data_IF_531958962626
#
_entry.id   IF_531958962626
#
_cell.length_a   1.000
_cell.length_b   1.000
_cell.length_c   1.000
_cell.angle_alpha   90.00
_cell.angle_beta   90.00
_cell.angle_gamma   90.00
#
_symmetry.space_group_name_H-M   'P 1'
#
loop_
_entity.id
_entity.type
_entity.pdbx_description
1 polymer ?
#
# COMPACT_ATOMS: atom_id res chain seq x y z
N UNK A 1 11.82 -21.31 -0.12
CA UNK A 1 11.62 -21.53 1.54
C UNK A 1 10.12 -20.54 1.99
N UNK A 2 9.04 -20.94 1.75
CA UNK A 2 8.11 -20.13 2.11
C UNK A 2 8.01 -20.29 4.11
N UNK A 3 7.88 -18.71 4.64
CA UNK A 3 7.93 -18.91 6.45
C UNK A 3 6.64 -19.55 7.28
N UNK A 4 6.37 -20.14 6.12
CA UNK A 4 4.64 -21.33 6.69
C UNK A 4 5.98 -23.05 6.63
N UNK A 5 6.85 -22.79 5.78
CA UNK A 5 7.99 -23.97 5.57
C UNK A 5 8.51 -23.97 6.91
N UNK A 6 9.48 -22.81 6.92
CA UNK A 6 10.47 -22.59 8.10
C UNK A 6 9.83 -22.95 9.49
N UNK A 7 8.61 -22.42 9.62
CA UNK A 7 7.83 -22.84 10.97
C UNK A 7 7.36 -24.35 11.12
N UNK A 8 7.01 -24.91 9.94
CA UNK A 8 6.81 -26.26 9.81
C UNK A 8 7.67 -27.17 10.05
N UNK A 9 8.87 -27.27 9.94
CA UNK A 9 10.28 -27.63 9.97
C UNK A 9 10.53 -27.46 11.79
N UNK A 10 10.13 -26.62 12.68
CA UNK A 10 10.21 -26.19 13.81
C UNK A 10 9.48 -26.93 14.93
N UNK A 11 9.82 -28.27 15.31
CA UNK A 11 8.59 -29.09 16.23
C UNK A 11 8.09 -28.00 17.08
N UNK A 12 6.62 -28.26 17.37
CA UNK A 12 5.59 -27.15 18.05
C UNK A 12 6.20 -27.47 19.26
N UNK A 13 6.94 -28.37 20.44
CA UNK A 13 7.06 -28.48 21.73
C UNK A 13 8.80 -27.10 21.86
N UNK A 14 9.02 -26.86 20.78
CA UNK A 14 10.11 -25.60 20.53
C UNK A 14 9.34 -24.23 20.14
N UNK A 15 8.67 -24.34 19.37
CA UNK A 15 7.55 -23.00 19.18
C UNK A 15 6.68 -22.49 20.98
N UNK A 16 6.29 -23.76 21.90
CA UNK A 16 5.69 -23.35 22.62
C UNK A 16 7.01 -22.77 23.53
N UNK A 17 7.69 -23.55 24.02
CA UNK A 17 9.00 -23.07 25.17
C UNK A 17 9.96 -22.27 25.17
N UNK A 18 9.91 -21.26 23.50
CA UNK A 18 10.97 -20.71 23.23
C UNK A 18 10.48 -19.25 22.66
N UNK A 19 9.92 -18.52 23.66
CA UNK A 19 9.49 -17.41 22.92
C UNK A 19 10.50 -16.24 21.68
N UNK A 20 11.43 -16.59 21.88
CA UNK A 20 12.39 -15.78 20.82
C UNK A 20 12.58 -16.26 19.15
N UNK A 21 11.85 -18.05 19.13
CA UNK A 21 11.89 -18.44 17.61
C UNK A 21 10.50 -17.57 17.13
N UNK A 22 9.35 -17.84 18.09
CA UNK A 22 8.00 -17.30 17.57
C UNK A 22 7.95 -15.48 17.12
N UNK A 23 8.94 -14.77 18.25
CA UNK A 23 9.09 -13.69 17.45
C UNK A 23 10.48 -13.17 16.48
N UNK A 24 10.76 -14.08 16.52
CA UNK A 24 11.98 -13.98 15.19
C UNK A 24 11.70 -13.93 13.91
N UNK A 25 10.24 -15.21 13.95
CA UNK A 25 9.44 -15.58 13.09
C UNK A 25 8.85 -14.38 12.41
N UNK A 26 7.87 -14.13 13.43
CA UNK A 26 6.89 -13.28 13.08
C UNK A 26 7.38 -11.49 12.21
N UNK A 27 9.18 -11.31 12.73
CA UNK A 27 10.22 -9.78 12.42
C UNK A 27 10.20 -10.89 11.03
N UNK A 28 10.57 -11.88 10.31
CA UNK A 28 11.16 -11.98 9.30
C UNK A 28 9.60 -12.27 8.36
N UNK A 29 8.39 -12.91 8.57
CA UNK A 29 7.03 -12.36 7.77
C UNK A 29 7.14 -10.94 7.56
N UNK A 30 7.10 -10.19 8.93
CA UNK A 30 6.89 -8.96 8.08
C UNK A 30 7.92 -8.35 7.54
N UNK A 31 9.05 -8.42 7.61
CA UNK A 31 9.99 -7.55 6.50
C UNK A 31 9.82 -8.43 5.16
N UNK A 32 9.55 -9.19 5.07
CA UNK A 32 9.12 -9.99 3.62
C UNK A 32 8.14 -9.26 3.23
N UNK A 33 6.60 -9.16 4.20
CA UNK A 33 5.78 -8.69 3.75
C UNK A 33 5.63 -6.98 3.67
N UNK A 34 6.59 -6.26 4.26
CA UNK A 34 7.05 -5.37 4.14
C UNK A 34 7.73 -5.12 2.75
N UNK A 35 8.38 -5.29 2.09
CA UNK A 35 9.39 -5.53 1.02
C UNK A 35 8.35 -5.89 -0.32
N UNK A 36 7.62 -6.61 -0.34
CA UNK A 36 6.74 -6.47 -1.13
C UNK A 36 5.63 -5.98 -1.29
N UNK A 37 5.23 -4.51 -0.47
CA UNK A 37 4.48 -4.48 -0.22
C UNK A 37 4.98 -2.80 -0.81
N UNK A 38 6.40 -2.88 -0.83
CA UNK A 38 7.22 -1.26 -1.58
C UNK A 38 7.23 -1.65 -2.51
N UNK A 39 7.41 -3.14 -3.36
CA UNK A 39 7.61 -3.62 -4.92
C UNK A 39 6.27 -2.89 -5.28
N UNK A 40 5.60 -3.61 -4.70
CA UNK A 40 4.07 -2.78 -5.41
C UNK A 40 3.51 -1.99 -5.59
N UNK A 41 4.07 -0.77 -4.36
CA UNK A 41 3.96 0.39 -4.64
C UNK A 41 4.97 1.04 -5.55
N UNK A 42 5.99 1.03 -5.75
CA UNK A 42 6.64 1.14 -7.12
C UNK A 42 6.64 1.00 -7.70
N UNK A 43 6.14 -0.35 -8.25
CA UNK A 43 5.54 -0.75 -9.92
C UNK A 43 4.12 0.45 -9.92
N UNK A 44 3.10 0.18 -9.14
CA UNK A 44 2.03 1.15 -9.76
C UNK A 44 2.34 3.02 -9.57
N UNK A 45 3.49 3.25 -8.70
CA UNK A 45 3.96 4.61 -8.93
C UNK A 45 4.38 4.72 -10.77
N UNK A 46 4.98 4.00 -10.57
CA UNK A 46 6.14 4.09 -12.31
C UNK A 46 5.06 3.66 -13.20
N UNK A 47 3.91 3.03 -12.92
CA UNK A 47 3.28 2.62 -14.11
C UNK A 47 2.48 4.12 -14.33
N UNK A 48 1.86 4.32 -13.03
CA UNK A 48 0.94 5.64 -13.04
C UNK A 48 1.05 6.67 -13.73
N UNK A 49 3.12 6.99 -13.45
CA UNK A 49 3.89 8.26 -13.76
C UNK A 49 4.13 8.19 -15.33
N UNK A 50 3.87 6.73 -15.86
CA UNK A 50 3.78 6.81 -17.27
C UNK A 50 2.36 7.03 -18.16
N UNK A 51 1.75 6.65 -17.13
CA UNK A 51 -0.11 7.47 -17.81
C UNK A 51 0.03 8.57 -17.78
N UNK A 52 0.37 9.69 -16.36
CA UNK A 52 0.22 10.26 -16.40
C UNK A 52 0.97 11.88 -17.49
N UNK A 53 2.61 10.97 -17.66
CA UNK A 53 3.06 11.38 -18.75
C UNK A 53 2.14 11.32 -20.33
N UNK A 54 1.95 10.18 -20.21
CA UNK A 54 0.84 10.50 -22.17
C UNK A 54 -0.08 11.16 -21.46
N UNK A 55 -0.85 11.49 -20.98
CA UNK A 55 -1.93 12.25 -20.91
C UNK A 55 -1.27 13.81 -21.21
N UNK A 56 -0.35 14.04 -20.31
CA UNK A 56 0.04 15.46 -20.53
C UNK A 56 0.50 15.56 -21.94
N UNK A 57 1.25 14.94 -22.31
CA UNK A 57 2.41 14.96 -23.82
C UNK A 57 0.42 15.23 -24.88
N UNK A 58 -0.68 14.80 -24.58
CA UNK A 58 -1.47 14.22 -25.62
C UNK A 58 -2.42 15.05 -25.48
N UNK A 59 -3.02 16.09 -24.31
CA UNK A 59 -4.08 16.90 -23.51
C UNK A 59 -4.28 18.10 -24.63
N UNK A 60 -5.29 18.61 -25.41
CA UNK A 60 -5.08 19.99 -26.06
C UNK A 60 -4.87 21.17 -25.28
N UNK A 61 -4.06 22.14 -26.21
CA UNK A 61 -3.09 23.34 -25.40
C UNK A 61 -4.13 23.93 -25.30
N UNK A 62 -4.73 24.71 -23.99
CA UNK A 62 -5.76 25.61 -23.15
C UNK A 62 -6.06 24.73 -21.91
N UNK A 63 -6.46 23.27 -22.11
CA UNK A 63 -7.06 22.06 -21.18
C UNK A 63 -5.78 21.79 -20.00
N UNK A 64 -4.49 22.04 -19.53
CA UNK A 64 -4.01 21.57 -19.24
C UNK A 64 -4.46 21.45 -17.75
N UNK A 65 -4.53 22.48 -17.49
CA UNK A 65 -4.51 23.14 -16.04
C UNK A 65 -6.05 22.17 -15.51
N UNK A 66 -6.92 22.18 -16.12
CA UNK A 66 -8.50 21.78 -16.15
C UNK A 66 -8.20 20.45 -15.46
N UNK A 67 -7.62 19.74 -16.40
CA UNK A 67 -7.19 17.79 -16.63
C UNK A 67 -6.29 17.80 -15.75
N UNK A 68 -5.60 18.46 -15.27
CA UNK A 68 -4.33 18.37 -13.96
C UNK A 68 -5.47 18.15 -13.15
N UNK A 69 -5.99 19.24 -12.58
CA UNK A 69 -6.77 19.26 -10.84
C UNK A 69 -7.77 18.22 -11.03
N UNK A 70 -8.30 18.04 -11.83
CA UNK A 70 -9.95 16.86 -12.08
C UNK A 70 -8.94 15.62 -11.68
N UNK A 71 -8.46 15.00 -12.56
CA UNK A 71 -7.53 14.15 -11.98
C UNK A 71 -7.04 14.06 -10.78
N UNK A 72 -6.08 14.69 -10.40
CA UNK A 72 -5.27 14.81 -9.10
C UNK A 72 -6.39 14.62 -8.11
N UNK A 73 -7.45 15.45 -8.03
CA UNK A 73 -8.42 15.66 -7.17
C UNK A 73 -8.64 13.96 -6.34
N UNK A 74 -9.36 13.50 -7.87
CA UNK A 74 -10.11 11.79 -8.08
C UNK A 74 -9.10 10.86 -7.58
N UNK A 75 -7.89 11.24 -7.92
CA UNK A 75 -7.25 10.33 -7.56
C UNK A 75 -6.61 10.36 -5.99
N UNK A 76 -6.34 11.29 -5.39
CA UNK A 76 -6.07 12.09 -3.88
C UNK A 76 -7.22 11.46 -3.07
N UNK A 77 -8.71 11.71 -3.60
CA UNK A 77 -9.69 11.76 -2.88
C UNK A 77 -10.26 10.02 -3.02
N UNK A 78 -9.59 9.28 -3.61
CA UNK A 78 -9.82 7.74 -4.05
C UNK A 78 -8.94 7.01 -2.31
N UNK A 79 -7.47 7.87 -2.57
CA UNK A 79 -6.70 7.68 -1.48
C UNK A 79 -7.03 7.97 0.00
N UNK A 80 -7.49 8.76 0.16
CA UNK A 80 -8.40 9.67 1.23
C UNK A 80 -8.97 8.49 1.53
N UNK A 81 -10.50 8.38 0.57
CA UNK A 81 -11.40 7.42 1.16
C UNK A 81 -11.00 6.14 1.84
N UNK A 82 -10.05 5.47 1.65
CA UNK A 82 -9.11 4.57 1.35
C UNK A 82 -8.42 4.36 2.79
N UNK A 83 -7.68 5.94 2.90
CA UNK A 83 -6.91 5.62 4.47
C UNK A 83 -7.81 6.06 5.53
N UNK A 84 -8.91 6.80 5.57
CA UNK A 84 -10.02 6.64 6.30
C UNK A 84 -10.56 5.60 6.18
N UNK A 85 -10.96 4.59 5.62
CA UNK A 85 -11.62 3.01 5.77
C UNK A 85 -10.49 2.56 7.04
N UNK A 86 -9.31 2.38 6.68
CA UNK A 86 -8.03 1.97 7.57
C UNK A 86 -7.67 2.53 8.42
N UNK A 87 -8.11 3.72 8.67
CA UNK A 87 -8.22 4.08 10.08
C UNK A 87 -9.41 3.52 10.95
N UNK A 88 -10.54 3.56 9.93
CA UNK A 88 -12.03 3.01 11.05
C UNK A 88 -12.01 1.84 11.39
N UNK A 89 -10.92 0.96 10.98
CA UNK A 89 -10.62 -0.89 10.61
C UNK A 89 -9.80 -0.52 11.99
N UNK A 90 -8.38 0.19 11.93
CA UNK A 90 -7.65 -0.28 12.64
C UNK A 90 -8.38 0.26 14.38
N UNK A 91 -9.27 1.21 14.13
CA UNK A 91 -9.63 2.11 15.80
C UNK A 91 -10.59 0.64 16.69
N UNK A 92 -11.08 0.00 15.58
CA UNK A 92 -11.44 -1.16 16.27
C UNK A 92 -10.83 -2.51 16.80
N UNK A 93 -9.25 -2.20 16.97
CA UNK A 93 -8.54 -3.28 16.77
C UNK A 93 -8.60 -3.60 18.46
N UNK A 94 -8.66 -2.54 19.10
CA UNK A 94 -8.65 -2.39 20.39
C UNK A 94 -9.88 -2.54 21.49
N UNK A 95 -10.50 -2.67 20.68
CA UNK A 95 -12.15 -3.23 20.93
C UNK A 95 -12.78 -4.62 21.05
N UNK A 96 -11.83 -5.04 20.64
CA UNK A 96 -11.96 -6.58 20.57
C UNK A 96 -11.82 -7.37 21.71
N UNK A 97 -12.59 -8.22 22.10
CA UNK A 97 -12.66 -9.09 23.70
C UNK A 97 -11.81 -10.18 23.16
N UNK A 98 -11.68 -10.94 22.42
CA UNK A 98 -10.50 -12.02 22.29
C UNK A 98 -9.67 -11.87 21.04
N UNK A 99 -8.38 -12.41 21.59
CA UNK A 99 -7.03 -12.43 20.86
C UNK A 99 -7.66 -12.49 19.57
N UNK A 100 -8.05 -13.69 19.20
CA UNK A 100 -8.45 -14.36 17.40
C UNK A 100 -8.99 -13.40 17.07
N UNK A 101 -9.94 -12.34 17.31
CA UNK A 101 -10.85 -11.21 16.75
C UNK A 101 -10.23 -10.21 16.44
N UNK A 102 -9.14 -9.77 17.31
CA UNK A 102 -8.43 -8.73 17.62
C UNK A 102 -7.30 -8.93 16.49
N UNK A 103 -6.61 -10.01 16.48
CA UNK A 103 -5.78 -10.61 15.10
C UNK A 103 -6.50 -10.47 13.45
N UNK A 104 -7.82 -11.38 13.55
CA UNK A 104 -8.80 -10.60 12.43
C UNK A 104 -8.89 -9.24 12.05
N UNK A 105 -9.08 -8.54 12.87
CA UNK A 105 -9.36 -6.73 12.73
C UNK A 105 -7.95 -6.29 12.51
N UNK A 106 -6.78 -6.79 13.27
CA UNK A 106 -5.56 -5.91 12.57
C UNK A 106 -5.03 -6.37 10.90
N UNK A 107 -5.52 -8.02 10.69
CA UNK A 107 -4.83 -7.97 9.39
C UNK A 107 -5.84 -7.49 8.27
N UNK A 108 -7.22 -7.37 9.10
CA UNK A 108 -7.97 -6.20 7.67
C UNK A 108 -7.70 -4.65 7.76
N UNK A 109 -7.18 -4.25 9.17
CA UNK A 109 -6.30 -3.18 8.93
C UNK A 109 -5.28 -2.78 7.99
N UNK A 110 -4.39 -3.70 8.75
CA UNK A 110 -3.05 -3.71 7.54
C UNK A 110 -3.39 -4.14 5.81
N UNK A 111 -4.46 -4.61 5.72
CA UNK A 111 -4.87 -4.83 3.76
C UNK A 111 -5.39 -3.33 3.84
N UNK A 112 -6.42 -2.84 4.26
CA UNK A 112 -6.86 -1.75 4.52
C UNK A 112 -5.36 -0.35 4.03
N UNK A 113 -4.89 -0.38 5.05
CA UNK A 113 -3.63 0.70 4.89
C UNK A 113 -2.62 0.45 3.73
N UNK A 114 -2.52 -0.98 3.22
CA UNK A 114 -1.64 -1.48 2.38
C UNK A 114 -2.40 -1.20 0.96
N UNK A 115 -3.11 -0.96 0.76
CA UNK A 115 -4.60 -1.08 -0.38
C UNK A 115 -4.50 0.94 -0.34
N UNK A 116 -4.74 1.71 0.73
CA UNK A 116 -4.43 3.35 0.28
C UNK A 116 -3.47 3.92 0.45
N UNK A 117 -1.87 2.96 0.75
CA UNK A 117 -0.71 3.56 0.09
C UNK A 117 -0.19 3.26 -1.37
N UNK A 118 -1.00 1.69 -1.82
CA UNK A 118 -1.04 1.90 -3.37
C UNK A 118 -2.04 3.10 -3.96
N UNK A 119 -2.95 3.40 -3.68
CA UNK A 119 -3.74 4.11 -4.25
C UNK A 119 -2.80 5.95 -4.28
N UNK A 120 -2.26 6.15 -3.31
CA UNK A 120 -1.15 7.22 -2.66
C UNK A 120 -0.34 7.31 -3.78
N UNK A 121 0.58 6.01 -4.11
CA UNK A 121 1.79 5.56 -5.05
C UNK A 121 1.18 6.25 -6.69
N UNK A 122 0.34 5.76 -6.66
CA UNK A 122 -0.60 5.88 -8.26
C UNK A 122 -0.78 7.10 -8.23
N UNK A 123 -1.63 8.01 -7.43
CA UNK A 123 -1.48 9.27 -7.41
C UNK A 123 -0.30 10.24 -7.53
N UNK A 124 0.97 10.00 -6.80
CA UNK A 124 1.85 10.63 -6.60
C UNK A 124 2.25 10.72 -8.19
N UNK A 125 2.49 9.29 -8.58
CA UNK A 125 3.24 8.53 -9.46
C UNK A 125 2.41 9.49 -10.81
N UNK A 126 1.48 9.34 -11.24
CA UNK A 126 0.64 9.95 -12.11
C UNK A 126 0.86 11.77 -12.09
N UNK A 127 0.64 12.74 -11.14
CA UNK A 127 1.19 14.05 -11.22
C UNK A 127 2.94 14.34 -11.09
N UNK A 128 3.69 13.41 -10.49
CA UNK A 128 4.77 13.42 -10.96
C UNK A 128 4.88 12.88 -12.73
N UNK A 129 4.43 12.41 -13.53
CA UNK A 129 4.47 11.97 -14.81
C UNK A 129 3.97 13.06 -16.20
N UNK A 130 2.61 13.60 -15.05
CA UNK A 130 2.40 14.70 -15.51
C UNK A 130 3.24 15.69 -16.18
N UNK A 131 3.63 15.96 -14.94
CA UNK A 131 4.71 17.43 -14.83
C UNK A 131 5.76 17.44 -15.58
N UNK A 132 6.24 16.03 -15.65
CA UNK A 132 7.32 15.69 -16.66
C UNK A 132 6.97 15.90 -18.15
N UNK A 133 5.98 15.28 -18.42
CA UNK A 133 5.50 15.17 -19.52
C UNK A 133 5.08 16.53 -20.34
N UNK A 134 4.44 17.54 -19.56
CA UNK A 134 4.27 18.99 -20.04
C UNK A 134 5.75 19.51 -20.03
N UNK A 135 6.79 19.48 -18.99
CA UNK A 135 7.96 20.37 -19.49
C UNK A 135 8.12 19.80 -20.46
N UNK A 136 8.37 18.62 -21.15
CA UNK A 136 9.06 18.12 -22.45
C UNK A 136 7.99 18.44 -23.59
N UNK A 137 6.86 19.15 -23.22
CA UNK A 137 6.43 19.27 -24.46
C UNK A 137 5.93 21.20 -24.90
N UNK A 138 6.44 22.13 -23.70
CA UNK A 138 7.44 23.08 -23.65
C UNK A 138 8.49 23.46 -24.55
#
# INVERSE_FOLDING_TARGET
MSDEDLASEIPDFVKKYVPGITRGLSWAKYSKDKAKGTEMKADAYNESKKEGYQKAITVSAGDEKEVFEETKTELWAEAQKLTDRAKEIASKVNSQESKEEREKILNRAKEAARNAGLQGAIAAGWEKGWNEGLSNKS
#
